data_IF_920841960619
#
_entry.id   IF_920841960619
#
_cell.length_a   1.000
_cell.length_b   1.000
_cell.length_c   1.000
_cell.angle_alpha   90.00
_cell.angle_beta   90.00
_cell.angle_gamma   90.00
#
_symmetry.space_group_name_H-M   'P 1'
#
loop_
_entity.id
_entity.type
_entity.pdbx_description
1 polymer ?
#
# COMPACT_ATOMS: atom_id res chain seq x y z
N UNK A 1 -5.20 4.83 -9.24
CA UNK A 1 -5.13 3.58 -9.95
C UNK A 1 -5.82 2.62 -9.91
N UNK A 2 -6.66 1.93 -8.82
CA UNK A 2 -7.83 0.92 -8.93
C UNK A 2 -9.37 2.13 -9.21
N UNK A 3 -9.40 3.05 -8.97
CA UNK A 3 -10.60 3.62 -9.20
C UNK A 3 -10.56 3.78 -11.34
N UNK A 4 -9.27 4.15 -11.83
CA UNK A 4 -9.46 3.91 -13.11
C UNK A 4 -9.62 2.46 -13.83
N UNK A 5 -9.00 1.95 -13.03
CA UNK A 5 -8.92 0.38 -13.93
C UNK A 5 -10.20 -0.42 -13.46
N UNK A 6 -10.83 0.03 -12.24
CA UNK A 6 -12.28 -0.36 -12.00
C UNK A 6 -13.71 0.68 -12.96
N UNK A 7 -12.97 1.33 -13.35
CA UNK A 7 -13.80 2.39 -13.95
C UNK A 7 -14.93 3.17 -12.84
N UNK A 8 -14.62 3.11 -11.62
CA UNK A 8 -15.16 4.16 -10.04
C UNK A 8 -14.70 4.99 -10.01
N UNK A 9 -15.45 5.89 -8.86
CA UNK A 9 -15.24 6.95 -8.57
C UNK A 9 -14.56 6.48 -6.64
N UNK A 10 -14.18 7.50 -6.00
CA UNK A 10 -14.21 8.11 -4.47
C UNK A 10 -15.31 7.78 -4.39
N UNK A 11 -16.60 8.76 -4.39
CA UNK A 11 -17.89 8.83 -4.22
C UNK A 11 -18.50 7.52 -4.50
N UNK A 12 -18.23 6.43 -5.50
CA UNK A 12 -19.04 5.11 -5.70
C UNK A 12 -18.21 4.35 -4.55
N UNK A 13 -17.03 4.46 -3.95
CA UNK A 13 -15.88 3.55 -3.00
C UNK A 13 -16.62 3.66 -1.49
N UNK A 14 -16.88 4.69 -1.73
CA UNK A 14 -17.42 5.37 0.33
C UNK A 14 -18.86 5.28 0.12
N UNK A 15 -19.98 5.43 -0.70
CA UNK A 15 -21.80 4.84 -0.84
C UNK A 15 -21.29 3.38 -0.58
N UNK A 16 -20.41 2.16 -1.46
CA UNK A 16 -20.79 1.08 -1.33
C UNK A 16 -20.68 0.63 0.59
N UNK A 17 -19.07 1.11 1.14
CA UNK A 17 -19.28 1.16 2.46
C UNK A 17 -19.79 1.73 3.49
N UNK A 18 -20.41 2.76 3.23
CA UNK A 18 -21.56 3.14 4.04
C UNK A 18 -22.99 2.75 4.25
N UNK A 19 -23.27 2.02 2.64
CA UNK A 19 -24.38 1.17 2.54
C UNK A 19 -24.05 -0.74 3.27
N UNK A 20 -22.80 -1.11 3.17
CA UNK A 20 -22.55 -2.20 3.81
C UNK A 20 -22.87 -2.31 5.16
N UNK A 21 -22.51 -0.96 5.66
CA UNK A 21 -22.53 -0.65 7.59
C UNK A 21 -23.57 -0.89 7.85
N UNK A 22 -24.49 -0.16 6.81
CA UNK A 22 -26.02 0.22 6.86
C UNK A 22 -26.74 -1.07 7.22
N UNK A 23 -26.46 -2.33 5.75
CA UNK A 23 -26.82 -3.63 6.14
C UNK A 23 -27.23 -4.26 7.01
N UNK A 24 -25.37 -4.19 7.28
CA UNK A 24 -25.28 -5.03 8.87
C UNK A 24 -25.15 -4.55 9.99
N UNK A 25 -26.15 -3.50 9.72
CA UNK A 25 -26.27 -2.40 10.92
C UNK A 25 -25.13 -2.46 12.14
N UNK A 26 -23.78 -2.25 11.20
CA UNK A 26 -22.98 -1.76 11.77
C UNK A 26 -23.06 -0.16 12.55
N UNK A 27 -23.03 0.50 13.80
CA UNK A 27 -22.79 1.24 14.43
C UNK A 27 -21.25 2.04 14.96
N UNK A 28 -20.34 1.25 14.95
CA UNK A 28 -19.38 1.24 15.07
C UNK A 28 -18.53 2.80 14.11
N UNK A 29 -17.08 3.26 14.43
CA UNK A 29 -16.56 3.96 13.66
C UNK A 29 -15.82 2.97 12.29
N UNK A 30 -15.84 3.88 11.14
CA UNK A 30 -14.92 3.62 10.16
C UNK A 30 -14.37 4.81 9.37
N UNK A 31 -13.37 5.18 8.70
CA UNK A 31 -13.29 5.72 8.12
C UNK A 31 -12.87 5.30 6.64
N UNK A 32 -12.48 6.38 5.65
CA UNK A 32 -12.63 6.20 3.84
C UNK A 32 -11.18 6.86 3.99
N UNK A 33 -9.93 5.71 3.11
CA UNK A 33 -8.43 6.02 2.79
C UNK A 33 -8.57 6.55 1.81
N UNK A 34 -8.43 7.53 0.75
CA UNK A 34 -8.02 7.85 -0.72
C UNK A 34 -6.52 7.40 -0.28
N UNK A 35 -6.15 6.32 -1.12
CA UNK A 35 -5.09 5.37 -0.63
C UNK A 35 -4.32 5.85 -2.04
N UNK A 36 -2.90 6.03 -2.07
CA UNK A 36 -1.79 6.38 -3.08
C UNK A 36 -2.06 7.72 -3.47
N UNK A 37 -2.81 9.04 -3.28
CA UNK A 37 -2.25 10.02 -4.10
C UNK A 37 -1.04 10.82 -4.58
N UNK A 38 -1.13 11.10 -5.84
CA UNK A 38 -0.19 11.37 -6.56
C UNK A 38 -0.43 13.05 -7.05
N UNK A 39 -1.82 13.47 -6.88
CA UNK A 39 -1.69 14.96 -7.22
C UNK A 39 -2.70 15.77 -6.52
N UNK A 40 -2.66 17.15 -6.54
CA UNK A 40 -3.91 17.51 -6.32
C UNK A 40 -5.32 17.77 -6.51
N UNK A 41 -5.52 16.98 -8.01
CA UNK A 41 -6.60 16.97 -8.25
C UNK A 41 -7.61 15.62 -7.81
N UNK A 42 -6.81 14.52 -7.94
CA UNK A 42 -7.19 13.38 -6.86
C UNK A 42 -7.23 13.50 -5.65
N UNK A 43 -6.44 14.26 -4.67
CA UNK A 43 -6.37 14.85 -3.42
C UNK A 43 -7.65 15.61 -2.76
N UNK A 44 -8.31 16.63 -3.98
CA UNK A 44 -9.17 17.73 -4.34
C UNK A 44 -10.48 16.70 -4.40
N UNK A 45 -10.77 15.72 -5.16
CA UNK A 45 -11.82 15.26 -5.32
C UNK A 45 -11.89 14.04 -4.32
N UNK A 46 -11.14 13.41 -3.44
CA UNK A 46 -11.21 12.52 -2.28
C UNK A 46 -11.91 13.13 -1.21
N UNK A 47 -11.04 14.57 -1.21
CA UNK A 47 -11.84 15.40 -0.12
C UNK A 47 -13.18 16.14 0.11
N UNK A 48 -13.25 16.34 -1.37
CA UNK A 48 -14.76 16.61 -1.77
C UNK A 48 -15.70 15.60 -1.96
N UNK A 49 -15.40 14.24 -1.85
CA UNK A 49 -16.05 13.33 -1.66
C UNK A 49 -16.64 12.93 -0.24
N UNK A 50 -16.12 13.22 0.51
CA UNK A 50 -15.85 13.16 2.21
C UNK A 50 -15.09 12.33 2.52
N UNK A 51 -13.94 12.22 2.27
CA UNK A 51 -12.52 10.72 2.89
C UNK A 51 -12.23 11.46 4.40
N UNK A 52 -11.79 10.85 4.77
CA UNK A 52 -11.26 11.23 5.85
C UNK A 52 -9.43 10.76 6.53
N UNK A 53 -9.52 10.48 5.70
CA UNK A 53 -7.74 9.73 5.68
C UNK A 53 -7.40 9.90 4.25
N UNK A 54 -6.12 10.09 4.08
CA UNK A 54 -4.91 10.58 2.92
C UNK A 54 -3.99 9.82 3.08
N UNK A 55 -3.72 9.07 2.33
CA UNK A 55 -2.11 8.49 2.07
C UNK A 55 -1.55 9.08 0.95
N UNK A 56 -1.07 10.43 1.44
CA UNK A 56 0.35 11.00 -0.01
C UNK A 56 1.06 10.14 -0.26
N UNK A 57 1.68 9.74 -1.82
CA UNK A 57 2.40 9.00 -2.46
C UNK A 57 3.38 10.09 -3.34
N UNK A 58 4.49 10.28 -2.83
CA UNK A 58 5.62 11.15 -3.02
C UNK A 58 6.20 10.50 -3.94
N UNK A 59 6.47 8.98 -4.50
CA UNK A 59 6.96 7.86 -5.26
C UNK A 59 7.68 8.85 -6.61
N UNK A 60 6.72 9.14 -7.71
CA UNK A 60 7.65 9.40 -8.43
C UNK A 60 8.44 10.97 -8.47
N UNK A 61 8.34 11.26 -7.35
CA UNK A 61 9.57 12.70 -6.27
C UNK A 61 10.55 11.62 -6.06
N UNK A 62 10.63 10.57 -6.03
CA UNK A 62 11.69 9.77 -5.19
C UNK A 62 12.60 9.29 -6.04
N UNK A 63 13.88 9.34 -6.77
CA UNK A 63 15.02 9.57 -7.32
C UNK A 63 16.04 8.60 -6.19
N UNK A 64 16.45 7.96 -7.17
CA UNK A 64 18.12 7.46 -6.52
C UNK A 64 18.88 8.59 -6.96
N UNK A 65 20.19 9.65 -6.13
CA UNK A 65 21.10 10.10 -6.56
C UNK A 65 21.82 10.13 -7.63
N UNK A 66 21.95 8.59 -7.51
CA UNK A 66 22.85 7.72 -8.76
C UNK A 66 22.37 7.92 -10.09
N UNK A 67 20.59 8.18 -10.53
CA UNK A 67 20.24 7.84 -11.59
C UNK A 67 19.74 9.81 -12.18
N UNK A 68 20.34 10.93 -11.30
CA UNK A 68 20.70 12.18 -11.50
C UNK A 68 22.10 12.56 -12.37
N UNK A 69 21.94 13.65 -13.59
CA UNK A 69 23.38 14.07 -13.82
C UNK A 69 23.83 15.17 -12.94
N UNK A 70 24.62 15.64 -13.35
CA UNK A 70 25.50 16.45 -12.10
C UNK A 70 25.00 18.04 -12.20
N UNK A 71 24.21 18.38 -13.51
CA UNK A 71 23.51 19.92 -13.27
C UNK A 71 22.50 19.94 -12.36
N UNK A 72 21.63 18.41 -12.60
CA UNK A 72 20.01 18.64 -11.73
C UNK A 72 20.69 18.40 -10.25
N UNK A 73 21.90 17.51 -10.07
CA UNK A 73 21.94 17.46 -8.69
C UNK A 73 22.35 18.71 -7.87
N UNK A 74 23.69 19.69 -8.51
CA UNK A 74 23.64 21.12 -8.23
C UNK A 74 22.91 22.04 -8.17
N UNK A 75 21.64 21.60 -9.21
CA UNK A 75 20.54 22.93 -9.02
C UNK A 75 19.45 22.06 -7.67
N UNK A 76 19.28 21.23 -7.94
CA UNK A 76 18.37 20.61 -6.65
C UNK A 76 19.16 20.97 -5.15
N UNK A 77 20.45 21.16 -5.03
CA UNK A 77 20.74 21.05 -3.99
C UNK A 77 21.05 22.36 -3.58
N UNK A 78 21.36 23.16 -4.69
CA UNK A 78 21.09 24.84 -4.51
C UNK A 78 19.76 25.24 -4.58
N UNK A 79 18.51 24.63 -4.57
CA UNK A 79 17.75 25.18 -4.11
C UNK A 79 17.38 24.16 -2.68
N UNK A 80 17.44 23.62 -2.29
CA UNK A 80 17.47 22.86 -1.17
C UNK A 80 18.25 24.10 0.27
N UNK A 81 19.48 24.21 -0.08
CA UNK A 81 20.53 24.94 0.75
C UNK A 81 19.97 25.83 0.50
N UNK A 82 19.62 26.95 0.24
CA UNK A 82 18.67 28.20 -0.47
C UNK A 82 17.65 28.21 0.38
N UNK A 83 16.81 27.57 0.76
CA UNK A 83 15.15 27.36 1.10
C UNK A 83 15.39 26.77 2.96
N UNK A 84 16.58 25.64 3.01
CA UNK A 84 16.74 25.36 4.20
C UNK A 84 18.07 25.81 5.16
N UNK A 85 18.35 25.78 4.49
CA UNK A 85 20.59 25.91 4.95
C UNK A 85 21.47 24.45 4.91
N UNK A 86 21.97 24.31 6.07
CA UNK A 86 22.71 23.07 6.44
C UNK A 86 22.16 22.58 7.61
N UNK A 87 20.80 22.10 8.11
CA UNK A 87 20.32 22.04 9.07
C UNK A 87 20.41 20.57 9.86
N UNK A 88 20.86 19.58 9.31
CA UNK A 88 21.31 18.35 9.03
C UNK A 88 22.72 17.97 9.18
N UNK A 89 23.77 18.75 8.61
CA UNK A 89 25.13 18.39 8.48
C UNK A 89 25.71 18.29 10.00
N UNK A 90 26.13 17.44 10.08
CA UNK A 90 26.92 16.90 11.34
C UNK A 90 26.07 16.65 12.44
N UNK A 91 24.60 16.65 12.66
CA UNK A 91 23.46 16.64 13.21
C UNK A 91 23.73 14.75 13.70
N UNK A 92 23.29 14.91 14.84
CA UNK A 92 23.72 13.42 15.46
C UNK A 92 22.62 13.25 16.62
N UNK A 93 21.73 11.81 16.03
CA UNK A 93 20.67 11.40 16.75
C UNK A 93 20.84 10.15 17.03
N UNK A 94 20.67 10.17 18.83
CA UNK A 94 21.10 9.05 19.54
C UNK A 94 19.59 8.52 19.59
N UNK A 95 19.09 7.15 18.89
CA UNK A 95 17.69 6.55 18.94
C UNK A 95 18.04 5.44 19.73
N UNK A 96 17.54 4.94 20.62
CA UNK A 96 17.80 3.59 21.64
C UNK A 96 19.43 3.09 21.30
N UNK A 97 20.06 2.49 20.96
CA UNK A 97 21.12 2.06 21.39
C UNK A 97 22.21 2.36 20.50
N UNK A 98 21.58 3.09 19.33
CA UNK A 98 21.97 3.30 17.67
C UNK A 98 22.33 4.43 17.70
N UNK A 99 23.52 5.38 16.93
CA UNK A 99 23.87 7.02 16.70
C UNK A 99 23.73 6.82 15.31
N UNK A 100 22.78 8.15 14.82
CA UNK A 100 22.63 8.12 13.36
C UNK A 100 23.66 9.62 12.93
N UNK A 101 23.97 9.65 12.12
CA UNK A 101 25.05 10.62 11.81
C UNK A 101 24.84 11.09 10.69
N UNK A 102 24.47 12.33 10.16
CA UNK A 102 24.23 12.95 9.17
C UNK A 102 25.38 13.78 8.43
N UNK A 103 26.22 12.55 8.07
CA UNK A 103 27.69 13.42 7.45
C UNK A 103 27.25 13.77 6.12
N UNK A 104 28.69 14.67 5.28
CA UNK A 104 28.02 15.32 4.26
C UNK A 104 27.45 14.16 3.15
N UNK A 105 28.15 13.42 2.88
CA UNK A 105 27.97 12.55 1.71
C UNK A 105 26.23 12.00 1.88
N UNK A 106 25.97 11.32 3.07
CA UNK A 106 24.60 10.60 3.26
C UNK A 106 23.58 11.68 3.63
N UNK A 107 24.45 13.34 3.64
CA UNK A 107 22.93 14.31 3.66
C UNK A 107 23.15 14.49 2.47
N UNK A 108 23.55 14.85 1.12
CA UNK A 108 23.42 15.17 -0.15
C UNK A 108 22.74 14.13 -0.29
N UNK A 109 23.12 12.90 0.09
CA UNK A 109 22.15 11.91 -0.84
C UNK A 109 20.55 12.12 -0.76
N UNK A 110 20.61 11.96 0.96
CA UNK A 110 19.17 12.12 1.16
C UNK A 110 18.39 13.00 0.42
N UNK A 111 19.13 14.47 0.47
CA UNK A 111 18.41 15.73 -0.03
C UNK A 111 18.15 15.07 -1.22
N UNK A 112 19.04 14.74 -2.48
CA UNK A 112 18.51 14.43 -3.52
C UNK A 112 17.75 13.74 -3.63
N UNK A 113 17.39 12.49 -3.05
CA UNK A 113 16.20 11.60 -3.27
C UNK A 113 15.02 12.00 -2.22
N UNK A 114 14.86 13.00 -1.60
CA UNK A 114 13.56 13.36 -0.79
C UNK A 114 13.11 14.29 -0.67
N UNK A 115 13.67 15.24 -1.08
CA UNK A 115 13.12 16.73 -0.99
C UNK A 115 12.63 17.09 -1.53
N UNK A 116 12.31 16.73 -2.62
CA UNK A 116 11.32 16.88 -3.70
C UNK A 116 9.88 16.06 -3.27
N UNK A 117 10.27 14.98 -2.79
CA UNK A 117 8.96 14.56 -2.30
C UNK A 117 8.20 14.93 -1.20
N UNK A 118 9.36 15.78 -0.21
CA UNK A 118 9.05 16.24 1.38
C UNK A 118 7.95 17.81 1.19
N UNK A 119 8.93 17.95 -0.21
CA UNK A 119 8.18 19.06 -1.16
C UNK A 119 6.37 19.13 -1.21
N UNK A 120 6.58 18.24 -1.88
CA UNK A 120 5.01 17.52 -2.75
C UNK A 120 4.30 17.12 -1.30
N UNK A 121 4.41 16.31 -0.35
CA UNK A 121 3.99 16.26 1.07
C UNK A 121 3.62 17.77 1.60
N UNK A 122 4.29 18.35 1.72
CA UNK A 122 3.50 19.46 2.48
C UNK A 122 2.75 20.37 1.26
N UNK A 123 2.26 20.79 0.42
CA UNK A 123 1.71 21.44 -0.21
C UNK A 123 0.53 20.27 -0.48
N UNK A 124 0.36 18.65 -0.51
CA UNK A 124 -0.80 18.01 0.01
C UNK A 124 -1.47 18.47 1.44
N UNK A 125 -0.57 18.29 2.18
CA UNK A 125 -0.85 18.97 3.35
C UNK A 125 -1.63 20.52 3.81
N UNK A 126 -0.91 21.67 3.26
CA UNK A 126 -1.54 22.67 2.73
C UNK A 126 -2.88 22.47 2.09
N UNK A 127 -2.69 22.02 1.50
CA UNK A 127 -4.31 21.82 0.38
C UNK A 127 -5.55 21.53 1.12
N UNK A 128 -4.82 19.87 1.91
CA UNK A 128 -6.33 19.84 2.57
C UNK A 128 -6.63 20.75 3.63
N UNK A 129 -6.08 21.12 4.48
CA UNK A 129 -6.14 22.30 5.48
C UNK A 129 -6.96 23.33 5.02
N UNK A 130 -7.17 23.32 3.91
CA UNK A 130 -8.26 24.57 3.21
C UNK A 130 -9.45 23.92 3.04
N UNK A 131 -9.57 22.80 3.13
CA UNK A 131 -10.57 21.81 2.44
C UNK A 131 -11.07 21.01 3.60
N UNK A 132 -10.31 20.43 4.68
CA UNK A 132 -11.16 19.72 5.63
C UNK A 132 -10.28 20.13 7.04
N UNK A 133 -10.99 20.18 8.01
CA UNK A 133 -10.87 20.39 9.08
C UNK A 133 -10.21 19.28 10.47
N UNK A 134 -10.70 18.19 10.19
CA UNK A 134 -10.19 16.66 10.54
C UNK A 134 -9.45 15.58 9.24
N UNK A 135 -8.56 15.44 9.62
CA UNK A 135 -8.35 14.23 8.51
C UNK A 135 -7.05 13.65 9.57
N UNK A 136 -7.29 11.95 9.01
CA UNK A 136 -5.50 11.30 9.32
C UNK A 136 -4.89 11.40 7.90
N UNK A 137 -3.27 11.93 7.57
CA UNK A 137 -2.66 11.95 6.65
C UNK A 137 -1.27 10.91 6.72
N UNK A 138 -1.51 10.35 5.83
CA UNK A 138 -0.11 9.14 5.99
C UNK A 138 0.74 9.54 4.78
N UNK A 139 1.99 9.82 4.94
CA UNK A 139 3.28 9.99 4.69
C UNK A 139 3.81 8.05 4.12
N UNK A 140 3.41 7.97 2.28
CA UNK A 140 3.94 6.38 1.80
C UNK A 140 4.96 7.07 1.16
N UNK A 141 6.17 6.15 1.08
CA UNK A 141 7.69 5.74 0.32
C UNK A 141 8.00 4.58 0.52
N UNK A 142 6.77 3.54 0.24
CA UNK A 142 6.82 2.02 0.63
C UNK A 142 6.98 1.75 -1.38
N UNK A 143 6.23 2.49 -2.25
CA UNK A 143 6.74 1.78 -3.79
C UNK A 143 7.98 2.76 -4.59
N UNK A 144 9.09 2.77 -3.57
CA UNK A 144 10.21 2.69 -3.72
C UNK A 144 11.28 1.67 -3.95
N UNK A 145 12.38 1.93 -5.03
CA UNK A 145 13.10 0.82 -5.56
C UNK A 145 14.36 0.34 -4.10
N UNK A 146 14.50 1.09 -3.36
CA UNK A 146 15.64 1.10 -2.63
C UNK A 146 14.74 0.91 -1.02
N UNK A 147 14.67 -0.26 -0.08
CA UNK A 147 14.47 0.56 1.34
C UNK A 147 14.90 1.54 2.19
N UNK A 148 13.99 2.20 2.47
CA UNK A 148 13.93 3.10 3.64
C UNK A 148 14.77 2.94 4.40
N UNK A 149 15.93 3.70 4.29
CA UNK A 149 16.85 3.71 5.61
C UNK A 149 17.11 3.86 6.97
N UNK A 150 17.11 3.96 8.28
CA UNK A 150 16.62 4.17 9.22
C UNK A 150 17.44 6.00 9.03
N UNK A 151 18.31 6.48 8.58
CA UNK A 151 18.49 7.85 8.70
C UNK A 151 17.27 8.21 7.17
N UNK A 152 17.13 7.97 6.41
CA UNK A 152 16.10 8.63 5.66
C UNK A 152 14.88 8.50 6.25
N UNK A 153 14.62 8.07 7.31
CA UNK A 153 13.04 7.68 7.98
C UNK A 153 13.61 9.05 8.71
N UNK A 154 14.19 9.27 9.40
CA UNK A 154 14.88 10.68 10.80
C UNK A 154 14.40 11.49 10.10
N UNK A 155 15.47 11.82 7.99
CA UNK A 155 15.32 12.71 7.81
C UNK A 155 13.94 13.23 7.65
N UNK A 156 12.91 12.55 6.53
CA UNK A 156 11.80 12.38 6.76
C UNK A 156 10.86 12.80 7.48
N UNK A 157 11.33 12.01 8.94
CA UNK A 157 9.91 12.69 10.16
C UNK A 157 10.66 13.86 10.43
N UNK A 158 12.15 14.39 10.81
CA UNK A 158 12.62 15.77 10.95
C UNK A 158 11.95 16.91 10.30
N UNK A 159 11.90 16.76 8.87
CA UNK A 159 11.49 17.43 8.05
C UNK A 159 9.73 17.91 8.25
N UNK A 160 9.06 16.81 8.11
CA UNK A 160 7.78 17.17 8.38
C UNK A 160 7.50 17.60 10.12
N UNK A 161 8.21 17.02 10.69
CA UNK A 161 8.01 17.70 12.06
C UNK A 161 8.57 19.37 12.03
N UNK A 162 9.35 20.08 11.30
CA UNK A 162 9.71 21.24 11.08
C UNK A 162 9.04 22.00 10.41
N UNK A 163 7.98 21.22 9.69
CA UNK A 163 7.17 22.20 8.69
C UNK A 163 5.83 22.58 9.46
N UNK A 164 5.45 21.55 11.04
CA UNK A 164 4.23 21.02 11.43
C UNK A 164 3.11 20.66 11.08
N UNK A 165 4.07 20.11 10.10
CA UNK A 165 2.89 18.57 9.43
C UNK A 165 2.92 17.85 10.37
N UNK A 166 1.27 17.25 10.76
CA UNK A 166 0.59 16.25 11.91
C UNK A 166 0.27 14.68 10.62
N UNK A 167 1.07 14.14 10.64
CA UNK A 167 0.40 12.80 10.54
C UNK A 167 0.34 11.87 10.90
N UNK A 168 -0.59 10.73 10.63
CA UNK A 168 -1.66 9.83 11.62
C UNK A 168 -0.19 8.19 11.50
N UNK A 169 0.66 8.18 10.61
CA UNK A 169 1.30 7.37 10.08
C UNK A 169 2.34 7.49 8.91
N UNK A 170 3.03 6.57 8.40
CA UNK A 170 4.29 6.31 7.57
C UNK A 170 4.17 5.00 6.94
N UNK A 171 4.23 5.31 5.85
CA UNK A 171 4.50 3.82 5.04
C UNK A 171 6.02 3.43 4.38
N UNK A 172 7.07 2.61 5.10
CA UNK A 172 8.26 2.37 4.57
C UNK A 172 8.26 1.58 3.11
N UNK A 173 9.48 1.45 2.95
CA UNK A 173 9.92 0.41 2.01
C UNK A 173 10.92 -0.21 2.96
N UNK A 174 10.27 -1.68 3.28
CA UNK A 174 10.98 -2.29 4.02
C UNK A 174 11.70 -3.40 3.34
N UNK A 175 12.92 -4.74 3.61
CA UNK A 175 13.53 -5.15 3.06
C UNK A 175 13.09 -6.27 2.68
N UNK A 176 13.25 -7.23 1.62
CA UNK A 176 12.71 -8.05 1.05
C UNK A 176 12.02 -7.46 0.03
N UNK A 177 10.45 -8.06 -0.32
CA UNK A 177 9.21 -7.70 -1.56
C UNK A 177 8.07 -8.47 -0.82
N UNK A 178 6.93 -7.38 -1.03
CA UNK A 178 5.60 -7.50 -0.66
C UNK A 178 4.42 -7.31 -1.49
N UNK A 179 4.78 -8.44 -2.35
CA UNK A 179 4.20 -9.14 -3.59
C UNK A 179 2.68 -9.04 -3.02
N UNK A 180 2.41 -8.60 -4.21
CA UNK A 180 0.33 -8.71 -4.05
C UNK A 180 -0.32 -10.50 -3.89
N UNK A 181 -0.74 -10.99 -3.39
CA UNK A 181 -1.29 -11.87 -3.58
C UNK A 181 -0.59 -13.02 -2.93
N UNK A 182 0.22 -13.07 -2.50
CA UNK A 182 1.37 -13.93 -1.61
C UNK A 182 2.15 -13.59 -0.63
N UNK A 183 2.62 -14.43 0.50
CA UNK A 183 3.41 -13.99 1.53
C UNK A 183 5.18 -13.31 1.28
N UNK A 184 5.32 -12.81 2.70
CA UNK A 184 6.37 -12.07 2.41
C UNK A 184 7.53 -13.09 1.97
N UNK A 185 8.48 -12.11 0.24
CA UNK A 185 9.68 -13.16 0.60
C UNK A 185 10.74 -12.25 0.40
N UNK A 186 11.46 -12.73 1.02
CA UNK A 186 12.87 -12.59 1.97
C UNK A 186 13.33 -12.91 2.80
N UNK A 187 14.73 -12.50 3.57
CA UNK A 187 15.19 -13.23 5.12
C UNK A 187 14.21 -11.69 6.49
N UNK A 188 13.37 -12.89 6.75
CA UNK A 188 12.44 -12.45 8.17
C UNK A 188 13.44 -11.70 8.91
N UNK A 189 14.82 -12.07 9.38
CA UNK A 189 15.52 -11.63 10.37
C UNK A 189 15.98 -10.29 9.83
N UNK A 190 16.18 -9.77 8.55
CA UNK A 190 17.04 -9.13 8.14
C UNK A 190 15.54 -7.78 7.89
N UNK A 191 14.07 -8.30 8.01
CA UNK A 191 12.76 -7.35 8.02
C UNK A 191 12.95 -7.33 9.98
N UNK A 192 12.78 -7.91 10.38
CA UNK A 192 12.33 -7.56 11.97
C UNK A 192 13.84 -6.38 12.70
N UNK A 193 14.92 -6.92 11.81
CA UNK A 193 15.88 -6.14 12.24
C UNK A 193 15.78 -4.07 11.84
N UNK A 194 15.06 -4.38 10.61
CA UNK A 194 14.85 -3.52 10.00
C UNK A 194 13.21 -2.34 10.46
N UNK A 195 12.49 -3.40 10.82
CA UNK A 195 11.48 -2.84 11.44
C UNK A 195 11.81 -2.80 13.09
N UNK A 196 12.68 -2.82 13.58
CA UNK A 196 12.84 -2.85 15.18
C UNK A 196 13.63 -1.09 15.41
N UNK A 197 14.25 -1.40 14.03
CA UNK A 197 14.89 0.42 13.91
C UNK A 197 13.86 1.28 13.42
N UNK A 198 13.49 1.42 12.77
CA UNK A 198 11.81 1.64 12.58
C UNK A 198 11.04 2.24 13.53
N UNK A 199 10.62 1.72 14.43
CA UNK A 199 9.78 1.22 15.52
C UNK A 199 10.41 2.57 16.17
N UNK A 200 11.92 2.17 16.94
CA UNK A 200 12.71 3.08 17.67
C UNK A 200 12.73 5.10 16.95
N UNK A 201 12.73 4.54 15.94
CA UNK A 201 12.45 6.19 14.97
C UNK A 201 11.81 6.80 15.68
N UNK A 202 9.95 5.84 15.12
CA UNK A 202 8.81 6.59 15.50
C UNK A 202 8.66 7.06 16.90
N UNK A 203 8.95 6.57 17.82
CA UNK A 203 8.89 6.21 19.02
C UNK A 203 9.71 7.42 19.67
N UNK A 204 10.99 8.06 18.85
CA UNK A 204 11.73 9.05 19.23
C UNK A 204 10.90 10.15 19.05
N UNK A 205 10.31 10.30 17.60
CA UNK A 205 10.00 11.59 17.23
C UNK A 205 8.24 11.68 17.40
N UNK A 206 7.77 10.97 18.22
CA UNK A 206 6.07 11.00 18.70
C UNK A 206 5.23 10.44 18.22
N UNK A 207 5.41 9.16 17.77
CA UNK A 207 3.44 8.23 17.84
C UNK A 207 3.16 8.74 16.67
N UNK A 208 3.78 8.48 15.44
CA UNK A 208 2.79 8.40 14.66
C UNK A 208 2.78 6.39 14.40
N UNK A 209 2.14 5.78 13.60
CA UNK A 209 1.76 4.23 13.32
C UNK A 209 2.73 4.19 12.32
N UNK A 210 3.65 2.60 12.14
CA UNK A 210 3.97 2.17 11.23
C UNK A 210 2.63 1.67 10.22
N UNK A 211 2.81 1.94 8.92
CA UNK A 211 1.92 1.43 7.88
C UNK A 211 2.48 0.47 7.09
N UNK A 212 1.91 -1.11 6.94
CA UNK A 212 2.17 -1.65 5.94
C UNK A 212 1.62 -1.71 5.02
N UNK A 213 1.76 -1.21 3.80
CA UNK A 213 1.49 -1.31 2.55
C UNK A 213 1.52 -2.56 1.83
N UNK A 214 1.21 -3.35 1.03
CA UNK A 214 0.76 -4.41 0.65
C UNK A 214 0.74 -5.35 1.08
N UNK A 215 -0.18 -5.36 2.56
CA UNK A 215 -0.18 -5.77 3.61
C UNK A 215 -0.93 -7.30 3.76
N UNK A 216 -1.93 -7.33 2.82
CA UNK A 216 -2.40 -8.63 2.53
C UNK A 216 -1.49 -9.81 2.29
N UNK A 217 -1.71 -11.54 2.91
CA UNK A 217 -1.46 -12.34 3.35
C UNK A 217 -0.38 -12.35 3.51
N UNK A 218 0.32 -11.64 4.11
CA UNK A 218 2.30 -11.41 4.76
C UNK A 218 1.76 -12.48 5.94
N UNK A 219 1.66 -13.23 6.10
CA UNK A 219 1.28 -14.20 7.40
C UNK A 219 2.72 -14.75 7.99
N UNK A 220 3.73 -14.83 7.34
CA UNK A 220 4.96 -15.03 8.18
C UNK A 220 5.47 -14.04 8.74
N UNK A 221 5.05 -12.46 8.40
CA UNK A 221 6.01 -11.61 9.12
C UNK A 221 4.75 -10.80 10.26
N UNK A 222 3.25 -11.13 10.37
CA UNK A 222 2.54 -10.62 10.81
C UNK A 222 2.72 -10.81 12.84
N UNK A 223 3.49 -12.19 12.75
CA UNK A 223 3.52 -12.03 14.31
C UNK A 223 4.47 -11.40 14.99
N UNK A 224 5.52 -11.28 14.14
CA UNK A 224 6.86 -10.57 14.26
C UNK A 224 6.80 -9.25 14.34
N UNK A 225 5.85 -8.28 13.44
CA UNK A 225 5.43 -7.23 13.35
C UNK A 225 4.70 -6.95 14.16
N UNK A 226 3.63 -7.55 14.59
CA UNK A 226 2.35 -7.31 15.83
C UNK A 226 3.15 -7.33 17.52
N UNK A 227 4.39 -8.40 17.42
CA UNK A 227 5.14 -7.84 18.48
C UNK A 227 5.94 -6.95 18.52
N UNK A 228 6.75 -6.44 17.51
CA UNK A 228 7.59 -5.34 17.54
C UNK A 228 6.94 -4.17 17.68
N UNK A 229 6.12 -4.04 16.49
CA UNK A 229 5.13 -2.44 16.63
C UNK A 229 4.43 -1.95 17.52
N UNK A 230 3.92 -2.95 18.28
CA UNK A 230 2.60 -3.13 19.31
C UNK A 230 1.56 -2.81 19.07
N UNK A 231 0.70 -1.75 19.36
CA UNK A 231 -0.64 -1.46 18.66
C UNK A 231 0.02 0.08 17.67
N UNK A 232 0.67 0.33 17.50
CA UNK A 232 1.00 1.43 17.02
C UNK A 232 1.46 1.20 15.23
N UNK A 233 0.15 0.49 14.20
CA UNK A 233 0.32 0.12 13.43
C UNK A 233 -1.29 0.76 12.39
N UNK A 234 -0.73 -0.03 10.90
CA UNK A 234 -1.79 0.19 10.13
C UNK A 234 -1.74 -0.77 8.84
N UNK A 235 -2.54 -1.27 8.39
CA UNK A 235 -2.53 -2.75 7.85
C UNK A 235 -3.14 -2.39 6.67
N UNK A 236 -2.95 -2.10 5.64
CA UNK A 236 -3.69 -1.87 4.33
C UNK A 236 -3.82 -3.48 3.49
N UNK A 237 -5.08 -3.64 3.46
CA UNK A 237 -5.49 -4.75 2.07
C UNK A 237 -6.39 -4.43 1.12
N UNK A 238 -6.66 -4.59 -0.09
CA UNK A 238 -7.64 -4.44 -1.09
C UNK A 238 -7.69 -5.46 -2.03
N UNK A 239 -6.54 -5.95 -2.81
CA UNK A 239 -6.92 -7.18 -3.38
C UNK A 239 -7.37 -8.81 -3.31
N UNK A 240 -7.19 -8.82 -1.81
CA UNK A 240 -7.26 -10.03 -1.60
C UNK A 240 -8.67 -10.48 -0.92
N UNK A 241 -9.65 -9.08 -0.96
CA UNK A 241 -10.75 -9.41 -0.94
C UNK A 241 -11.22 -9.58 -2.05
N UNK A 242 -10.67 -9.26 -3.19
CA UNK A 242 -10.91 -9.68 -4.45
C UNK A 242 -10.50 -11.13 -4.97
N UNK A 243 -9.58 -11.57 -4.31
CA UNK A 243 -9.27 -13.32 -4.74
C UNK A 243 -10.40 -13.82 -3.91
N UNK A 244 -11.10 -13.59 -2.79
CA UNK A 244 -11.66 -14.12 -1.69
C UNK A 244 -13.65 -14.50 -2.68
N UNK A 245 -13.45 -13.24 -3.59
CA UNK A 245 -14.43 -13.21 -4.68
C UNK A 245 -14.49 -13.89 -5.85
N UNK A 246 -13.70 -14.21 -6.29
CA UNK A 246 -13.13 -14.92 -7.64
C UNK A 246 -13.74 -16.55 -6.89
N UNK A 247 -12.54 -16.77 -5.68
CA UNK A 247 -13.03 -17.97 -4.92
C UNK A 247 -14.76 -18.20 -4.59
N UNK A 248 -15.20 -17.08 -4.15
CA UNK A 248 -16.69 -17.68 -4.23
C UNK A 248 -17.64 -18.01 -5.44
N UNK A 249 -17.21 -17.04 -6.90
CA UNK A 249 -17.43 -17.73 -8.01
C UNK A 249 -16.90 -18.69 -8.44
N UNK A 250 -15.98 -19.36 -8.17
CA UNK A 250 -15.23 -20.46 -8.52
C UNK A 250 -15.82 -21.97 -7.44
N UNK A 251 -16.60 -21.66 -6.03
CA UNK A 251 -17.40 -22.39 -5.61
C UNK A 251 -18.99 -22.50 -5.78
N UNK A 252 -19.82 -21.54 -6.59
CA UNK A 252 -20.46 -21.03 -7.53
C UNK A 252 -21.06 -21.07 -8.83
N UNK A 253 -20.00 -20.99 -9.70
CA UNK A 253 -20.17 -20.96 -10.77
C UNK A 253 -18.81 -21.53 -11.55
N UNK A 254 -18.32 -22.72 -11.48
CA UNK A 254 -17.16 -23.24 -12.56
C UNK A 254 -16.60 -22.98 -13.38
N UNK A 255 -18.06 -22.61 -14.19
CA UNK A 255 -18.19 -22.29 -15.78
C UNK A 255 -17.21 -20.47 -15.97
N UNK A 256 -18.30 -19.82 -14.84
CA UNK A 256 -17.72 -18.41 -14.95
C UNK A 256 -16.39 -18.36 -14.70
N UNK A 257 -15.94 -18.96 -13.60
CA UNK A 257 -14.95 -19.02 -12.92
C UNK A 257 -13.54 -19.68 -14.14
N UNK A 258 -13.75 -20.83 -14.97
CA UNK A 258 -12.87 -20.84 -15.67
C UNK A 258 -12.68 -19.88 -16.98
N UNK A 259 -13.59 -19.19 -17.78
CA UNK A 259 -13.67 -18.25 -18.34
C UNK A 259 -12.81 -16.29 -17.68
N UNK A 260 -13.19 -16.77 -16.26
CA UNK A 260 -12.47 -15.53 -15.68
C UNK A 260 -11.14 -15.77 -15.53
N UNK A 261 -10.40 -17.33 -15.08
CA UNK A 261 -9.28 -17.63 -15.29
C UNK A 261 -8.42 -17.28 -16.76
N UNK A 262 -9.51 -17.98 -17.44
CA UNK A 262 -9.04 -18.02 -18.98
C UNK A 262 -8.48 -16.24 -19.85
N UNK A 263 -9.38 -15.16 -18.97
CA UNK A 263 -9.08 -14.27 -19.54
C UNK A 263 -8.29 -13.38 -18.56
N UNK A 264 -7.38 -13.72 -17.11
CA UNK A 264 -6.28 -13.49 -16.86
C UNK A 264 -5.25 -14.07 -16.97
N UNK A 265 -5.42 -15.09 -17.41
CA UNK A 265 -3.84 -15.43 -18.00
C UNK A 265 -3.59 -14.88 -19.50
N UNK A 266 -4.88 -14.95 -20.60
CA UNK A 266 -4.32 -14.05 -21.75
C UNK A 266 -4.35 -12.73 -21.26
N UNK A 267 -4.76 -11.90 -20.50
CA UNK A 267 -4.33 -10.22 -19.89
C UNK A 267 -3.00 -10.32 -18.93
N UNK A 268 -2.54 -11.12 -18.99
CA UNK A 268 -1.27 -11.17 -17.73
C UNK A 268 -0.34 -10.29 -17.73
N UNK A 269 0.43 -10.49 -19.28
CA UNK A 269 1.31 -9.51 -19.35
C UNK A 269 1.46 -7.89 -19.26
N UNK A 270 0.03 -7.70 -20.03
CA UNK A 270 -0.36 -6.55 -19.83
C UNK A 270 -0.57 -5.58 -18.39
N UNK A 271 -1.23 -6.79 -17.79
CA UNK A 271 -1.24 -6.17 -15.96
C UNK A 271 -0.22 -6.45 -15.31
N UNK A 272 0.87 -7.16 -15.39
CA UNK A 272 1.99 -7.66 -15.01
C UNK A 272 3.21 -6.23 -14.95
N UNK A 273 2.46 -5.47 -15.65
CA UNK A 273 3.63 -4.20 -16.05
C UNK A 273 3.64 -3.10 -15.56
N UNK A 274 2.48 -2.72 -14.28
CA UNK A 274 2.26 -2.44 -13.51
C UNK A 274 2.37 -2.42 -11.86
N UNK A 275 2.88 -3.86 -11.68
CA UNK A 275 2.88 -4.69 -10.63
C UNK A 275 3.93 -5.89 -10.34
N UNK A 276 4.84 -4.83 -8.83
CA UNK A 276 5.96 -6.26 -8.65
C UNK A 276 5.39 -7.69 -8.18
N UNK A 277 5.43 -8.57 -9.10
CA UNK A 277 5.43 -9.89 -8.87
C UNK A 277 6.17 -11.18 -9.50
N UNK A 278 6.47 -11.85 -8.92
CA UNK A 278 7.09 -12.96 -9.90
C UNK A 278 6.08 -14.53 -10.29
N UNK A 279 5.19 -14.06 -10.55
CA UNK A 279 4.19 -15.37 -11.08
C UNK A 279 4.60 -15.75 -12.26
N UNK A 280 4.93 -17.04 -12.47
CA UNK A 280 5.25 -17.78 -14.01
C UNK A 280 3.75 -18.62 -14.34
N UNK A 281 3.51 -17.27 -15.55
CA UNK A 281 2.03 -17.62 -16.26
C UNK A 281 2.14 -19.14 -16.99
N UNK A 282 3.29 -19.55 -17.46
CA UNK A 282 3.32 -21.11 -18.30
C UNK A 282 3.46 -22.23 -16.93
N UNK A 283 2.62 -22.03 -15.93
CA UNK A 283 2.40 -23.22 -14.34
C UNK A 283 0.92 -23.19 -14.92
N UNK A 284 0.64 -21.89 -15.47
CA UNK A 284 -1.08 -21.85 -14.98
C UNK A 284 -1.76 -22.34 -16.38
N UNK A 285 -2.61 -23.56 -16.67
CA UNK A 285 -3.01 -23.86 -17.41
C UNK A 285 -4.85 -24.37 -17.06
N UNK A 286 -5.82 -24.09 -18.35
CA UNK A 286 -7.00 -24.14 -18.17
C UNK A 286 -7.35 -25.94 -17.43
N UNK A 287 -6.69 -26.57 -17.80
CA UNK A 287 -7.18 -28.21 -18.10
C UNK A 287 -6.37 -28.54 -16.47
N UNK A 288 -5.69 -27.55 -15.58
CA UNK A 288 -5.64 -27.61 -14.26
C UNK A 288 -6.47 -27.34 -13.29
N UNK A 289 -7.81 -26.30 -13.91
CA UNK A 289 -8.83 -26.01 -13.22
C UNK A 289 -9.91 -27.45 -13.01
N UNK A 290 -9.90 -27.73 -11.79
CA UNK A 290 -10.79 -28.74 -11.05
C UNK A 290 -11.59 -28.11 -9.90
N UNK A 291 -13.14 -28.69 -10.11
CA UNK A 291 -14.15 -28.43 -8.94
C UNK A 291 -13.83 -28.71 -7.82
N UNK A 292 -13.54 -29.72 -7.61
CA UNK A 292 -12.93 -30.99 -6.48
C UNK A 292 -11.72 -30.21 -5.70
N UNK A 293 -10.56 -29.45 -6.41
CA UNK A 293 -9.47 -28.53 -6.38
C UNK A 293 -9.24 -27.32 -5.77
N UNK A 294 -10.82 -26.71 -5.81
CA UNK A 294 -10.27 -25.15 -5.83
C UNK A 294 -9.66 -24.62 -4.69
N UNK A 295 -9.60 -25.05 -3.38
CA UNK A 295 -8.52 -24.84 -2.26
C UNK A 295 -6.86 -24.75 -2.83
N UNK A 296 -6.85 -25.69 -3.48
CA UNK A 296 -5.04 -25.96 -3.66
C UNK A 296 -5.32 -25.18 -5.10
N UNK A 297 -6.40 -24.85 -5.89
CA UNK A 297 -5.67 -23.72 -6.89
C UNK A 297 -5.18 -22.49 -5.87
N UNK A 298 -6.38 -21.82 -4.88
CA UNK A 298 -5.89 -20.51 -4.38
C UNK A 298 -4.84 -21.08 -3.54
N UNK A 299 -4.27 -21.96 -3.19
CA UNK A 299 -2.69 -21.98 -2.53
C UNK A 299 -1.46 -21.91 -3.67
N UNK A 300 -1.93 -21.65 -4.30
CA UNK A 300 -0.46 -21.55 -5.53
C UNK A 300 -0.27 -20.44 -5.59
N UNK A 301 0.73 -19.72 -5.63
CA UNK A 301 1.16 -18.11 -5.38
C UNK A 301 0.67 -18.05 -6.96
N UNK A 302 1.74 -18.87 -7.79
CA UNK A 302 1.71 -17.89 -9.41
C UNK A 302 0.14 -17.66 -9.57
N UNK A 303 -1.31 -19.00 -9.29
CA UNK A 303 -2.10 -18.24 -9.86
C UNK A 303 -3.36 -17.35 -8.71
N UNK A 304 -2.34 -17.57 -7.81
CA UNK A 304 -3.11 -16.11 -6.72
C UNK A 304 -2.81 -14.52 -7.50
N UNK A 305 -1.57 -14.40 -7.63
CA UNK A 305 -0.72 -13.86 -8.36
C UNK A 305 -1.38 -12.99 -9.75
N UNK A 306 -1.81 -14.07 -10.84
CA UNK A 306 -2.26 -13.83 -11.60
C UNK A 306 -3.52 -13.36 -12.34
N UNK A 307 -4.58 -13.67 -11.15
CA UNK A 307 -6.10 -13.51 -10.45
C UNK A 307 -5.91 -12.09 -9.75
N UNK A 308 -5.09 -12.00 -9.01
CA UNK A 308 -5.02 -10.35 -8.26
C UNK A 308 -4.89 -9.45 -9.18
N UNK A 309 -4.14 -9.12 -10.37
CA UNK A 309 -3.96 -7.83 -11.22
C UNK A 309 -4.77 -8.16 -12.31
N UNK A 310 -5.58 -9.09 -12.43
CA UNK A 310 -6.60 -8.83 -13.63
C UNK A 310 -8.27 -8.39 -13.42
N UNK A 311 -8.03 -7.70 -12.24
CA UNK A 311 -9.31 -7.36 -11.77
C UNK A 311 -10.06 -6.10 -13.00
N UNK A 312 -8.76 -5.01 -13.24
CA UNK A 312 -9.18 -4.62 -14.64
C UNK A 312 -9.64 -4.60 -15.41
N UNK A 313 -8.94 -5.66 -15.85
CA UNK A 313 -9.22 -6.51 -17.31
C UNK A 313 -10.77 -6.94 -17.45
N UNK A 314 -11.13 -8.20 -15.85
CA UNK A 314 -12.16 -8.41 -16.20
C UNK A 314 -13.54 -7.56 -15.46
N UNK A 315 -13.09 -6.70 -14.61
CA UNK A 315 -14.25 -5.70 -14.43
C UNK A 315 -14.88 -4.79 -15.73
N UNK A 316 -13.92 -4.56 -16.59
CA UNK A 316 -13.96 -3.59 -17.92
C UNK A 316 -14.69 -4.83 -18.62
N UNK A 317 -14.57 -6.09 -18.65
CA UNK A 317 -15.37 -6.61 -19.58
C UNK A 317 -16.94 -6.69 -19.24
N UNK A 318 -17.94 -6.35 -19.84
CA UNK A 318 -19.34 -6.09 -19.37
C UNK A 318 -19.84 -7.43 -19.06
N UNK A 319 -19.87 -8.34 -19.94
CA UNK A 319 -20.46 -9.58 -19.72
C UNK A 319 -19.75 -9.98 -18.35
N UNK A 320 -18.48 -10.55 -18.54
CA UNK A 320 -18.47 -10.96 -17.59
C UNK A 320 -18.50 -10.28 -16.14
N UNK A 321 -18.36 -9.07 -16.09
CA UNK A 321 -18.55 -7.86 -14.72
C UNK A 321 -20.27 -8.06 -14.61
N UNK A 322 -21.01 -8.07 -15.44
CA UNK A 322 -22.16 -8.37 -15.33
C UNK A 322 -22.68 -9.77 -15.03
N UNK A 323 -22.33 -11.02 -15.01
CA UNK A 323 -22.46 -12.31 -14.78
C UNK A 323 -21.38 -12.38 -13.66
N UNK A 324 -20.51 -11.89 -13.04
CA UNK A 324 -19.85 -11.97 -12.09
C UNK A 324 -20.67 -11.53 -10.68
N UNK A 325 -20.77 -9.98 -10.54
CA UNK A 325 -21.90 -9.18 -10.05
C UNK A 325 -23.12 -9.95 -9.35
N UNK A 326 -24.04 -10.90 -10.75
CA UNK A 326 -25.13 -11.59 -10.79
C UNK A 326 -25.06 -12.37 -9.48
N UNK A 327 -23.93 -13.12 -9.57
CA UNK A 327 -23.22 -14.83 -9.47
C UNK A 327 -23.09 -14.24 -7.48
N UNK A 328 -22.35 -12.86 -7.38
CA UNK A 328 -21.94 -12.80 -6.05
C UNK A 328 -23.37 -12.12 -5.46
N UNK A 329 -23.83 -11.39 -5.82
CA UNK A 329 -25.30 -10.90 -5.26
C UNK A 329 -26.15 -12.57 -4.50
N UNK A 330 -26.40 -13.53 -5.72
CA UNK A 330 -26.79 -14.23 -5.37
C UNK A 330 -26.22 -15.10 -4.55
N UNK A 331 -24.85 -15.17 -4.37
CA UNK A 331 -24.19 -15.94 -3.37
C UNK A 331 -23.30 -15.22 -2.30
N UNK A 332 -24.22 -14.44 -1.88
CA UNK A 332 -23.26 -13.16 -1.01
C UNK A 332 -23.03 -14.27 0.12
N UNK A 333 -23.68 -15.24 0.68
CA UNK A 333 -23.36 -15.54 2.31
C UNK A 333 -22.04 -16.31 2.15
N UNK A 334 -21.82 -16.74 0.68
CA UNK A 334 -20.61 -17.89 0.74
C UNK A 334 -19.39 -16.55 0.13
N UNK A 335 -19.52 -15.63 -0.01
CA UNK A 335 -18.71 -14.40 -0.15
C UNK A 335 -18.22 -13.79 1.43
N UNK A 336 -19.05 -13.41 1.77
CA UNK A 336 -19.48 -13.30 3.47
C UNK A 336 -18.43 -14.14 4.25
N UNK A 337 -18.76 -15.38 4.39
CA UNK A 337 -17.97 -16.76 4.94
C UNK A 337 -16.66 -16.18 4.64
N UNK A 338 -16.16 -16.70 3.39
CA UNK A 338 -14.78 -16.54 2.88
C UNK A 338 -14.48 -15.48 3.22
N UNK A 339 -14.60 -14.24 3.18
CA UNK A 339 -14.22 -13.03 3.50
C UNK A 339 -13.78 -12.91 5.42
N UNK A 340 -14.52 -13.54 6.04
CA UNK A 340 -14.66 -13.54 7.53
C UNK A 340 -13.67 -14.18 7.64
N UNK A 341 -13.28 -15.48 7.38
CA UNK A 341 -12.31 -16.20 7.48
C UNK A 341 -11.05 -15.77 6.87
N UNK A 342 -11.00 -15.53 5.74
CA UNK A 342 -9.69 -14.63 5.46
C UNK A 342 -8.99 -13.85 6.17
N UNK A 343 -9.82 -12.54 6.64
CA UNK A 343 -9.25 -10.94 7.03
C UNK A 343 -9.07 -11.41 8.63
N UNK A 344 -10.19 -12.50 8.91
CA UNK A 344 -10.51 -13.29 10.42
C UNK A 344 -9.02 -14.14 11.12
N UNK A 345 -8.56 -15.01 9.89
CA UNK A 345 -6.77 -15.18 9.78
C UNK A 345 -5.92 -13.91 9.74
N UNK A 346 -6.04 -13.07 9.17
CA UNK A 346 -5.02 -11.41 8.98
C UNK A 346 -5.20 -11.02 10.74
N UNK A 347 -6.36 -10.92 11.18
CA UNK A 347 -6.54 -10.19 12.59
C UNK A 347 -6.25 -10.80 13.48
N UNK A 348 -6.10 -12.37 13.57
CA UNK A 348 -5.76 -13.00 14.48
C UNK A 348 -4.25 -13.38 14.69
N UNK A 349 -3.48 -12.99 13.83
CA UNK A 349 -2.08 -13.28 13.61
C UNK A 349 -1.27 -11.58 13.91
N UNK A 350 -2.25 -10.54 14.05
CA UNK A 350 -2.27 -9.32 14.35
C UNK A 350 -2.45 -9.00 15.79
N UNK A 351 -3.48 -9.82 16.66
CA UNK A 351 -3.83 -9.23 18.03
C UNK A 351 -2.66 -9.57 19.08
#
# INVERSE_FOLDING_TARGET
RELERTGRSFLDVLNDAVLGCFKEGYRGNFGADADHIKDLQALGAAADAGYSYFTIDPSDKIEKASMMDEDRRKKALDEYWAEYGLPFLNKTYNIGRARYTFSEGPTVELVLTYAAAIKFVEQCWQFLKTKINFFDFEVSVDETQIPTTPLAHIFIAEHLRNRGIKYSSIALRFPGRFEKGIDYVGNINGFETALEAHVLIRDYFKDYKISLHSGSDKFAIYPSFRKIVGSGFHIKTSGTSWIEAIKAVAKSDFGLFSEIVKRAIETFQVNAASYEISADPAKITISMLKEDEIDNLFANPDFRQILHISYGAILSDSALSGQLRSTLVTHEDIYAALLKEHLGRHLALLR
#
